data_IF_440834371374
#
_entry.id   IF_440834371374
#
_cell.length_a   1.000
_cell.length_b   1.000
_cell.length_c   1.000
_cell.angle_alpha   90.00
_cell.angle_beta   90.00
_cell.angle_gamma   90.00
#
_symmetry.space_group_name_H-M   'P 1'
#
loop_
_entity.id
_entity.type
_entity.pdbx_description
1 polymer ?
#
# COMPACT_ATOMS: atom_id res chain seq x y z
N UNK A 1 58.37 -17.16 24.34
CA UNK A 1 58.20 -19.36 24.43
C UNK A 1 57.34 -19.15 26.16
N UNK A 2 56.48 -19.98 26.32
CA UNK A 2 55.99 -20.30 27.37
C UNK A 2 56.20 -20.19 28.67
N UNK A 3 55.06 -19.85 29.59
CA UNK A 3 54.77 -21.23 30.29
C UNK A 3 53.04 -20.64 31.07
N UNK A 4 52.04 -21.53 30.76
CA UNK A 4 51.10 -21.74 31.21
C UNK A 4 51.01 -21.35 32.53
N UNK A 5 49.61 -20.67 33.10
CA UNK A 5 49.15 -20.22 34.34
C UNK A 5 47.68 -20.45 34.06
N UNK A 6 47.32 -21.76 34.50
CA UNK A 6 45.66 -22.32 34.78
C UNK A 6 45.16 -21.87 35.99
N UNK A 7 44.67 -21.10 37.04
CA UNK A 7 44.14 -20.98 37.77
C UNK A 7 42.37 -20.79 37.51
N UNK A 8 41.94 -21.79 38.36
CA UNK A 8 40.43 -22.35 38.36
C UNK A 8 39.66 -21.13 39.44
N UNK A 9 38.17 -21.03 39.72
CA UNK A 9 37.27 -20.63 40.62
C UNK A 9 37.16 -19.21 40.72
N UNK A 10 35.79 -18.80 40.49
CA UNK A 10 35.03 -18.90 41.28
C UNK A 10 33.36 -18.53 40.48
N UNK A 11 32.70 -19.83 40.49
CA UNK A 11 31.53 -19.82 40.23
C UNK A 11 30.51 -19.10 41.27
N UNK A 12 30.02 -18.27 40.72
CA UNK A 12 28.85 -17.39 41.69
C UNK A 12 27.46 -17.56 40.67
N UNK A 13 26.73 -18.77 41.29
CA UNK A 13 25.79 -18.68 40.78
C UNK A 13 24.68 -17.51 41.73
N UNK A 14 24.40 -16.55 40.89
CA UNK A 14 23.50 -15.73 40.83
C UNK A 14 21.90 -16.52 40.30
N UNK A 15 21.37 -17.16 41.04
CA UNK A 15 19.81 -17.90 40.37
C UNK A 15 18.85 -16.85 41.68
N UNK A 16 18.84 -15.74 40.39
CA UNK A 16 17.22 -14.63 40.38
C UNK A 16 17.33 -15.32 39.12
N UNK A 17 15.42 -15.43 39.30
CA UNK A 17 14.54 -16.34 38.54
C UNK A 17 14.34 -15.39 37.48
N UNK A 18 15.03 -15.96 35.96
CA UNK A 18 14.25 -15.73 34.97
C UNK A 18 13.12 -16.27 34.65
N UNK A 19 12.15 -16.62 35.19
CA UNK A 19 10.92 -16.98 34.72
C UNK A 19 10.77 -16.66 33.56
N UNK A 20 11.07 -17.28 32.36
CA UNK A 20 10.77 -17.17 30.83
C UNK A 20 9.31 -17.10 30.73
N UNK A 21 8.47 -16.06 31.24
CA UNK A 21 7.04 -15.89 30.66
C UNK A 21 7.35 -14.54 29.90
N UNK A 22 8.23 -14.52 29.19
CA UNK A 22 8.13 -13.48 28.19
C UNK A 22 6.48 -12.52 28.14
N UNK A 23 6.33 -11.35 28.09
CA UNK A 23 4.88 -11.01 28.73
C UNK A 23 4.38 -11.23 26.84
N UNK A 24 3.19 -11.77 26.82
CA UNK A 24 2.65 -11.62 25.32
C UNK A 24 1.87 -10.37 25.17
N UNK A 25 2.86 -10.23 24.21
CA UNK A 25 2.69 -8.70 23.71
C UNK A 25 1.72 -8.85 22.58
N UNK A 26 -0.30 -8.70 23.08
CA UNK A 26 -1.07 -8.41 22.48
C UNK A 26 -0.51 -7.14 21.38
N UNK A 27 -0.21 -7.68 20.66
CA UNK A 27 -0.20 -6.33 19.38
C UNK A 27 -1.31 -5.67 18.88
N UNK A 28 -2.33 -5.34 19.29
CA UNK A 28 -3.29 -4.27 18.96
C UNK A 28 -2.63 -3.47 18.39
N UNK A 29 -2.77 -4.22 16.94
CA UNK A 29 -2.46 -2.97 15.27
C UNK A 29 -3.08 -1.68 15.45
N UNK A 30 -2.94 -0.74 16.17
CA UNK A 30 -4.07 0.46 15.63
C UNK A 30 -3.47 1.16 14.08
N UNK A 31 -4.34 1.21 13.77
CA UNK A 31 -4.00 1.74 11.94
C UNK A 31 -4.57 3.09 11.80
N UNK A 32 -3.41 3.70 11.46
CA UNK A 32 -4.01 5.16 11.75
C UNK A 32 -4.85 5.74 10.60
N UNK A 33 -6.16 6.72 10.34
CA UNK A 33 -6.77 6.75 9.55
C UNK A 33 -6.40 7.05 8.54
N UNK A 34 -6.54 7.04 7.51
CA UNK A 34 -6.00 7.97 5.56
C UNK A 34 -7.37 8.62 5.58
N UNK A 35 -7.13 9.81 5.82
CA UNK A 35 -8.16 10.82 5.72
C UNK A 35 -8.37 11.24 3.66
N UNK A 36 -7.41 10.96 3.13
CA UNK A 36 -6.67 11.33 1.87
C UNK A 36 -7.35 10.03 1.10
N UNK A 37 -7.39 8.90 1.21
CA UNK A 37 -7.83 7.78 1.24
C UNK A 37 -9.44 7.59 1.20
N UNK A 38 -10.29 8.40 2.65
CA UNK A 38 -11.42 8.37 2.55
C UNK A 38 -11.78 9.69 1.57
N UNK A 39 -11.40 10.71 1.40
CA UNK A 39 -12.05 11.68 0.97
C UNK A 39 -12.08 10.95 -0.24
N UNK A 40 -11.34 10.19 -1.20
CA UNK A 40 -11.48 9.75 -2.69
C UNK A 40 -12.75 8.48 -2.71
N UNK A 41 -12.48 7.82 -1.78
CA UNK A 41 -14.18 7.28 -1.57
C UNK A 41 -15.29 7.48 -1.64
N UNK A 42 -15.17 9.23 -1.19
CA UNK A 42 -16.43 9.96 -0.99
C UNK A 42 -16.53 10.51 -2.14
N UNK A 43 -15.82 10.74 -3.12
CA UNK A 43 -15.58 11.35 -4.11
C UNK A 43 -16.91 11.38 -5.41
N UNK A 44 -17.05 11.96 -6.32
CA UNK A 44 -17.91 11.29 -7.50
C UNK A 44 -16.42 10.84 -8.32
N UNK A 45 -16.95 9.84 -9.20
CA UNK A 45 -15.78 9.40 -10.04
C UNK A 45 -15.07 9.88 -11.25
N UNK A 46 -15.74 11.61 -11.61
CA UNK A 46 -14.73 12.41 -12.10
C UNK A 46 -14.17 13.46 -11.39
N UNK A 47 -14.20 13.44 -9.81
CA UNK A 47 -12.86 14.23 -9.27
C UNK A 47 -12.52 13.07 -8.47
N UNK A 48 -12.78 12.11 -8.48
CA UNK A 48 -11.78 10.66 -7.86
C UNK A 48 -10.68 10.54 -8.75
N UNK A 49 -11.06 10.42 -10.31
CA UNK A 49 -10.51 9.92 -11.32
C UNK A 49 -9.15 11.60 -11.65
N UNK A 50 -9.74 12.50 -11.22
CA UNK A 50 -9.03 13.87 -11.23
C UNK A 50 -7.99 13.25 -10.38
N UNK A 51 -8.05 13.29 -9.31
CA UNK A 51 -7.48 13.27 -8.15
C UNK A 51 -6.33 11.92 -8.37
N UNK A 52 -6.88 11.11 -8.71
CA UNK A 52 -5.36 9.63 -9.18
C UNK A 52 -5.03 10.30 -10.36
N UNK A 53 -5.36 10.96 -11.18
CA UNK A 53 -4.29 11.66 -12.49
C UNK A 53 -3.19 12.68 -11.36
N UNK A 54 -3.76 13.23 -10.97
CA UNK A 54 -2.69 14.40 -10.15
C UNK A 54 -1.44 13.74 -9.53
N UNK A 55 -2.33 12.30 -8.51
CA UNK A 55 -1.29 11.83 -7.87
C UNK A 55 -0.18 11.00 -8.84
N UNK A 56 -0.69 10.78 -10.02
CA UNK A 56 0.21 9.71 -10.88
C UNK A 56 1.13 10.76 -11.70
N UNK A 57 0.73 12.25 -11.99
CA UNK A 57 1.52 13.09 -12.59
C UNK A 57 2.66 14.10 -11.64
N UNK A 58 2.15 14.01 -10.06
CA UNK A 58 3.54 14.59 -9.15
C UNK A 58 4.09 13.91 -8.75
N UNK A 59 4.04 12.47 -9.33
CA UNK A 59 5.87 11.51 -9.21
C UNK A 59 6.32 11.44 -10.32
N UNK A 60 5.71 12.46 -11.28
CA UNK A 60 6.88 12.31 -12.32
C UNK A 60 6.34 11.39 -13.52
N UNK A 61 5.09 10.89 -13.33
CA UNK A 61 4.76 10.25 -14.51
C UNK A 61 4.12 10.79 -15.63
N UNK A 62 4.09 10.71 -16.91
CA UNK A 62 2.96 10.97 -18.17
C UNK A 62 1.58 10.26 -17.83
N UNK A 63 0.62 11.02 -17.33
CA UNK A 63 -0.79 10.78 -17.38
C UNK A 63 -1.88 11.27 -18.40
N UNK A 64 -2.02 11.23 -19.50
CA UNK A 64 -3.19 12.11 -20.12
C UNK A 64 -4.31 12.49 -19.46
N UNK A 65 -5.10 11.04 -19.09
CA UNK A 65 -6.58 11.45 -18.76
C UNK A 65 -6.25 10.26 -17.58
N UNK A 66 -7.32 10.21 -16.59
CA UNK A 66 -7.66 8.73 -15.90
C UNK A 66 -9.46 8.33 -16.38
N UNK A 67 -9.45 8.05 -17.12
CA UNK A 67 -11.24 7.12 -17.44
C UNK A 67 -11.67 6.07 -16.78
N UNK A 68 -10.68 5.81 -15.91
CA UNK A 68 -10.93 4.61 -14.70
C UNK A 68 -10.38 4.69 -13.45
N UNK A 69 -11.08 4.64 -12.46
CA UNK A 69 -9.89 4.33 -10.90
C UNK A 69 -11.02 3.76 -10.01
N UNK A 70 -10.11 3.65 -9.23
CA UNK A 70 -11.13 2.80 -7.97
C UNK A 70 -10.01 2.21 -6.70
N UNK A 71 -10.48 2.08 -5.59
CA UNK A 71 -10.21 1.62 -4.36
C UNK A 71 -9.75 0.17 -4.60
N UNK A 72 -8.88 -0.77 -4.46
CA UNK A 72 -8.78 -2.14 -4.35
C UNK A 72 -8.72 -2.60 -3.33
N UNK A 73 -7.76 -2.52 -1.91
CA UNK A 73 -7.65 -3.11 -0.88
C UNK A 73 -6.62 -2.16 0.13
N UNK A 74 -6.45 -2.68 1.36
CA UNK A 74 -5.45 -1.89 1.97
C UNK A 74 -3.93 -2.88 2.29
N UNK A 75 -3.31 -1.62 2.15
CA UNK A 75 -2.13 -2.97 2.03
C UNK A 75 -0.79 -2.08 2.71
N UNK A 76 -0.73 -2.87 4.01
CA UNK A 76 0.34 -2.80 5.30
C UNK A 76 -0.57 -0.99 5.48
N UNK A 77 -0.09 -0.63 6.30
CA UNK A 77 -0.59 1.22 6.47
C UNK A 77 -1.20 1.94 5.19
N UNK A 78 -0.98 1.51 3.98
CA UNK A 78 -1.03 2.08 2.80
C UNK A 78 -2.62 1.75 2.34
N UNK A 79 -3.34 2.45 1.52
CA UNK A 79 -4.89 1.91 0.98
C UNK A 79 -3.51 2.17 -0.70
N UNK A 80 -4.23 0.98 -1.15
CA UNK A 80 -3.77 1.03 -2.61
C UNK A 80 -5.12 0.98 -3.77
N UNK A 81 -4.63 2.20 -4.65
CA UNK A 81 -5.90 2.51 -5.54
C UNK A 81 -5.39 1.74 -7.16
N UNK A 82 -6.16 1.48 -7.86
CA UNK A 82 -5.76 1.18 -9.34
C UNK A 82 -6.11 2.56 -10.09
N UNK A 83 -5.64 3.34 -11.22
CA UNK A 83 -6.16 3.89 -12.24
C UNK A 83 -5.41 3.55 -13.20
N UNK A 84 -6.35 3.67 -14.47
CA UNK A 84 -6.07 3.60 -15.96
C UNK A 84 -6.03 4.92 -16.61
N UNK A 85 -4.79 4.90 -17.32
CA UNK A 85 -4.61 6.34 -18.10
C UNK A 85 -4.64 5.70 -19.43
N UNK A 86 -5.22 6.40 -20.28
CA UNK A 86 -5.07 6.41 -21.50
C UNK A 86 -4.57 6.32 -22.58
N UNK A 87 -3.50 6.85 -21.90
CA UNK A 87 -1.70 6.85 -23.05
C UNK A 87 -0.89 5.89 -22.35
N UNK A 88 -1.11 5.48 -20.89
CA UNK A 88 0.13 4.86 -20.15
C UNK A 88 -0.21 3.65 -19.62
N UNK A 89 -1.64 3.13 -19.78
CA UNK A 89 -1.77 1.99 -19.08
C UNK A 89 -2.19 2.17 -17.48
N UNK A 90 -2.42 1.26 -16.73
CA UNK A 90 -2.86 0.76 -15.55
C UNK A 90 -1.58 1.24 -14.72
N UNK A 91 -2.10 2.03 -13.55
CA UNK A 91 -1.43 2.78 -12.46
C UNK A 91 -1.99 1.98 -10.75
N UNK A 92 -0.71 1.37 -10.48
CA UNK A 92 -0.76 1.27 -8.79
C UNK A 92 -0.27 2.50 -7.91
N UNK A 93 -1.34 2.39 -7.26
CA UNK A 93 -1.01 4.20 -6.40
C UNK A 93 -1.32 3.70 -4.66
N UNK A 94 -0.24 4.10 -3.87
CA UNK A 94 -0.61 3.36 -2.76
C UNK A 94 -0.52 4.88 -1.91
N UNK A 95 -1.35 4.99 -1.12
CA UNK A 95 -1.30 6.37 -0.11
C UNK A 95 -1.01 5.99 1.17
N UNK A 96 -0.27 6.73 1.71
CA UNK A 96 -0.16 6.57 2.81
C UNK A 96 -0.73 7.67 4.02
N UNK A 97 -0.71 7.19 5.16
CA UNK A 97 -2.05 8.16 6.48
C UNK A 97 -1.61 9.44 6.53
N UNK A 98 -0.34 9.79 6.28
CA UNK A 98 0.70 11.18 6.17
C UNK A 98 0.48 11.67 4.42
N UNK A 99 -0.36 11.60 4.09
CA UNK A 99 -0.70 11.82 2.52
C UNK A 99 0.57 11.51 1.72
N UNK A 100 1.37 10.56 2.34
CA UNK A 100 2.68 10.24 0.72
C UNK A 100 2.05 8.83 -0.10
N UNK A 101 2.25 9.66 -1.23
CA UNK A 101 2.08 8.72 -2.86
C UNK A 101 3.30 7.71 -3.24
N UNK A 102 3.04 6.78 -3.15
CA UNK A 102 3.67 5.86 -4.02
C UNK A 102 3.04 5.55 -5.36
N UNK A 103 3.76 5.59 -6.24
CA UNK A 103 3.22 5.18 -7.85
C UNK A 103 4.01 4.15 -8.71
N UNK A 104 3.15 3.27 -8.91
CA UNK A 104 3.86 1.98 -10.40
C UNK A 104 3.04 1.50 -11.01
N UNK A 105 3.77 1.02 -12.09
CA UNK A 105 2.98 0.69 -13.20
C UNK A 105 2.52 -0.89 -12.70
N UNK A 106 1.60 -0.84 -12.98
CA UNK A 106 0.81 -2.28 -12.80
C UNK A 106 1.62 -3.56 -12.97
N UNK A 107 1.89 -4.07 -14.66
CA UNK A 107 2.95 -4.62 -14.79
C UNK A 107 4.08 -5.23 -14.23
N UNK A 108 4.66 -3.94 -13.02
CA UNK A 108 5.85 -4.13 -12.12
C UNK A 108 5.31 -4.86 -11.12
N UNK A 109 4.12 -5.14 -10.32
CA UNK A 109 3.67 -5.29 -9.21
C UNK A 109 4.19 -6.97 -8.85
N UNK A 110 3.87 -7.50 -10.00
CA UNK A 110 4.00 -9.31 -9.97
C UNK A 110 5.76 -9.54 -9.09
N UNK A 111 6.27 -8.89 -9.92
CA UNK A 111 8.00 -8.84 -9.96
C UNK A 111 8.13 -8.57 -8.50
N UNK A 112 7.83 -7.11 -8.12
CA UNK A 112 8.06 -6.70 -6.52
C UNK A 112 7.41 -7.24 -5.47
N UNK A 113 6.58 -8.14 -5.87
CA UNK A 113 5.86 -9.21 -5.02
C UNK A 113 4.56 -7.99 -3.57
N UNK A 114 4.46 -7.10 -4.93
CA UNK A 114 3.24 -6.18 -4.27
C UNK A 114 1.94 -6.77 -4.72
N UNK A 115 0.68 -6.41 -4.14
CA UNK A 115 -0.69 -6.88 -3.98
C UNK A 115 -1.03 -6.76 -5.46
N UNK A 116 -1.76 -7.52 -6.10
CA UNK A 116 -2.13 -7.71 -7.75
C UNK A 116 -3.13 -6.11 -7.86
N UNK A 117 -2.63 -5.95 -8.76
CA UNK A 117 -3.45 -4.08 -9.37
C UNK A 117 -4.45 -4.90 -10.38
N UNK A 118 -5.73 -5.12 -10.07
CA UNK A 118 -6.83 -5.50 -10.69
C UNK A 118 -7.44 -4.42 -11.73
N UNK A 119 -7.53 -4.65 -12.64
CA UNK A 119 -8.27 -3.51 -14.10
C UNK A 119 -9.49 -3.10 -13.21
N UNK A 120 -9.63 -2.40 -13.25
CA UNK A 120 -11.63 -1.22 -13.00
C UNK A 120 -11.97 -1.00 -14.03
N UNK A 121 -13.31 -2.42 -14.07
CA UNK A 121 -14.44 -2.34 -15.29
C UNK A 121 -14.58 -1.10 -15.56
N UNK A 122 -14.65 -0.68 -17.30
CA UNK A 122 -15.07 0.11 -17.91
C UNK A 122 -16.73 0.44 -17.58
N UNK A 123 -17.33 1.45 -17.34
CA UNK A 123 -17.97 2.28 -16.83
C UNK A 123 -19.06 1.55 -17.64
N UNK A 124 -20.29 0.91 -17.47
CA UNK A 124 -21.18 0.01 -18.72
C UNK A 124 -21.33 1.28 -19.82
N UNK A 125 -21.06 1.51 -21.04
CA UNK A 125 -21.36 1.99 -21.72
C UNK A 125 -23.08 2.33 -21.74
N UNK A 126 -23.63 3.80 -21.34
CA UNK A 126 -24.87 3.82 -21.59
C UNK A 126 -25.51 3.15 -23.18
N UNK A 127 -25.76 1.91 -22.85
CA UNK A 127 -26.56 1.68 -24.29
C UNK A 127 -27.61 2.62 -24.79
N UNK A 128 -27.04 2.80 -25.84
CA UNK A 128 -27.91 4.07 -27.01
C UNK A 128 -28.75 3.63 -27.03
N UNK A 129 -30.08 4.05 -26.94
CA UNK A 129 -31.48 3.78 -27.00
C UNK A 129 -31.44 2.98 -27.72
N UNK A 130 -32.02 2.05 -28.31
CA UNK A 130 -32.13 1.53 -30.06
C UNK A 130 -32.77 2.57 -30.52
N UNK A 131 -33.20 2.74 -31.83
CA UNK A 131 -33.71 4.00 -33.03
C UNK A 131 -35.28 3.53 -33.10
N UNK A 132 -36.32 3.56 -32.12
CA UNK A 132 -37.93 3.63 -32.60
C UNK A 132 -37.40 3.08 -34.09
N UNK A 133 -38.38 2.39 -34.54
CA UNK A 133 -38.51 1.78 -35.95
C UNK A 133 -40.18 2.36 -36.54
#
# INVERSE_FOLDING_TARGET
MMKKMVSLLVLSLLAAGCEDGAPERTTTSVQAANTVSDQLKGMSELYRNLGLRRAIMDTGNRCKKVDRGGYQEQYKTMALWTAHCTDTGDWAIFIAPNADIQVRQCRHMAELKLPACRPIAAPAAEAKPAPKA
#
